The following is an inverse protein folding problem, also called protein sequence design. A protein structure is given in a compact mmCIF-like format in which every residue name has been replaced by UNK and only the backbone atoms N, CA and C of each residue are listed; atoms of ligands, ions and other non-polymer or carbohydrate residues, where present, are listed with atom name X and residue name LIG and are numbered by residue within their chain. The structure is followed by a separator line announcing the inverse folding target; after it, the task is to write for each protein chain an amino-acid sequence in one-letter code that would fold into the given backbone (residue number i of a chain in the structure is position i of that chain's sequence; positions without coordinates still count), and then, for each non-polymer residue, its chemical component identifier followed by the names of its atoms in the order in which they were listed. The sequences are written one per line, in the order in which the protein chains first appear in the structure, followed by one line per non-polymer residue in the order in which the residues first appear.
data_IF_820639629128
#
_entry.id   IF_820639629128
#
_cell.length_a   1.000
_cell.length_b   1.000
_cell.length_c   1.000
_cell.angle_alpha   90.00
_cell.angle_beta   90.00
_cell.angle_gamma   90.00
#
_symmetry.space_group_name_H-M   'P 1'
#
loop_
_entity.id
_entity.type
_entity.pdbx_description
1 polymer ?
#
# COMPACT_ATOMS: atom_id res chain seq x y z
N UNK A 1 18.34 15.67 -17.14
CA UNK A 1 17.68 15.78 -15.91
C UNK A 1 16.41 15.25 -16.17
N UNK A 2 15.76 14.36 -15.67
CA UNK A 2 14.17 13.42 -15.64
C UNK A 2 14.04 14.50 -14.44
N UNK A 3 12.75 15.34 -14.79
CA UNK A 3 11.85 15.59 -14.05
C UNK A 3 10.52 15.10 -13.20
N UNK A 4 10.66 14.96 -11.84
CA UNK A 4 9.69 14.50 -11.51
C UNK A 4 8.27 15.31 -11.72
N UNK A 5 7.45 14.32 -12.43
CA UNK A 5 5.98 15.45 -12.46
C UNK A 5 5.24 15.68 -11.19
N UNK A 6 4.95 16.90 -11.03
CA UNK A 6 4.35 17.56 -9.84
C UNK A 6 2.68 17.08 -9.96
N UNK A 7 2.46 15.68 -9.45
CA UNK A 7 1.36 14.86 -9.17
C UNK A 7 0.24 16.54 -8.96
N UNK A 8 -0.92 16.51 -9.52
CA UNK A 8 -2.31 17.34 -9.54
C UNK A 8 -3.06 16.66 -7.97
N UNK A 9 -2.98 17.57 -7.09
CA UNK A 9 -3.72 16.66 -6.02
C UNK A 9 -5.38 16.44 -6.70
N UNK A 10 -6.22 14.98 -6.56
CA UNK A 10 -7.23 15.06 -7.13
C UNK A 10 -7.99 15.07 -5.85
N UNK A 11 -7.85 14.87 -4.58
CA UNK A 11 -8.75 14.75 -3.53
C UNK A 11 -7.84 15.80 -2.74
N UNK A 12 -8.58 16.99 -1.85
CA UNK A 12 -7.71 17.34 -1.25
C UNK A 12 -8.11 16.93 0.61
N UNK A 13 -6.87 16.08 1.18
CA UNK A 13 -7.44 15.69 2.28
C UNK A 13 -8.16 16.44 3.28
N UNK A 14 -8.11 17.78 3.76
CA UNK A 14 -8.91 18.52 4.28
C UNK A 14 -10.45 17.95 3.85
N UNK A 15 -10.85 17.86 2.81
CA UNK A 15 -12.26 17.88 2.52
C UNK A 15 -12.66 16.45 2.83
N UNK A 16 -11.81 15.61 3.61
CA UNK A 16 -12.60 14.40 3.76
C UNK A 16 -13.06 14.32 5.20
N UNK A 17 -14.49 14.03 5.28
CA UNK A 17 -15.60 13.68 6.91
C UNK A 17 -15.90 12.69 6.67
N UNK A 18 -15.58 11.71 6.27
CA UNK A 18 -16.67 10.25 6.48
C UNK A 18 -15.69 9.52 5.81
N UNK A 19 -15.13 8.51 7.06
CA UNK A 19 -14.25 7.29 6.51
C UNK A 19 -14.27 6.38 7.67
N UNK A 20 -14.61 5.38 6.91
CA UNK A 20 -14.57 3.44 7.99
C UNK A 20 -13.12 3.48 8.42
N UNK A 21 -12.01 3.53 7.57
CA UNK A 21 -11.02 2.82 7.93
C UNK A 21 -10.16 3.70 7.13
N UNK A 22 -8.92 3.73 7.69
CA UNK A 22 -7.21 4.16 6.76
C UNK A 22 -6.61 3.11 6.55
N UNK A 23 -6.55 3.10 4.88
CA UNK A 23 -5.43 1.89 4.76
C UNK A 23 -3.73 1.93 4.09
N UNK A 24 -2.88 1.77 4.92
CA UNK A 24 -1.58 1.81 4.26
C UNK A 24 -0.42 1.00 4.02
N UNK A 25 -0.19 0.92 2.62
CA UNK A 25 -0.02 -0.52 2.13
C UNK A 25 2.31 -0.54 2.69
N UNK A 26 2.48 0.81 2.93
CA UNK A 26 4.18 0.53 3.73
C UNK A 26 4.45 2.03 3.87
N UNK A 27 5.67 2.26 4.69
CA UNK A 27 6.70 3.40 4.70
C UNK A 27 6.70 4.86 3.83
N UNK A 28 7.01 4.51 2.68
CA UNK A 28 6.88 5.50 1.62
C UNK A 28 6.62 6.44 1.77
N UNK A 29 6.74 7.57 1.69
CA UNK A 29 6.56 8.92 2.04
C UNK A 29 5.30 9.33 1.15
N UNK A 30 4.85 8.62 -0.39
CA UNK A 30 3.93 9.02 -1.23
C UNK A 30 2.86 7.74 -0.91
N UNK A 31 3.32 6.87 0.06
CA UNK A 31 2.03 6.03 0.42
C UNK A 31 1.65 6.38 1.75
N UNK A 32 2.53 6.65 2.63
CA UNK A 32 2.39 7.01 4.19
C UNK A 32 2.71 8.63 4.17
N UNK A 33 1.37 9.45 4.24
CA UNK A 33 1.61 11.08 4.65
C UNK A 33 1.19 11.34 5.85
N UNK A 34 2.12 12.19 6.62
CA UNK A 34 1.26 13.22 7.58
C UNK A 34 0.46 14.11 8.06
N UNK A 35 0.08 14.80 6.70
CA UNK A 35 -0.36 15.49 6.41
C UNK A 35 -2.22 14.92 6.06
N UNK A 36 -2.25 13.62 5.25
CA UNK A 36 -3.40 12.79 5.22
C UNK A 36 -4.12 12.11 6.48
N UNK A 37 -3.03 12.01 7.66
CA UNK A 37 -3.31 11.50 8.88
C UNK A 37 -3.63 12.32 9.87
N UNK A 38 -3.04 13.71 9.75
CA UNK A 38 -3.40 14.93 10.54
C UNK A 38 -4.72 15.61 10.37
N UNK A 39 -5.30 15.27 8.88
CA UNK A 39 -6.41 15.94 8.30
C UNK A 39 -7.76 14.84 8.56
N UNK A 40 -7.32 13.50 9.05
CA UNK A 40 -8.59 12.74 8.99
C UNK A 40 -8.69 12.57 10.54
N UNK A 41 -7.31 12.93 11.31
CA UNK A 41 -7.40 12.77 12.79
C UNK A 41 -8.35 14.33 12.97
N UNK A 42 -8.50 15.21 12.28
CA UNK A 42 -8.67 16.61 12.58
C UNK A 42 -10.49 16.50 11.92
N UNK A 43 -10.93 15.89 10.72
CA UNK A 43 -11.95 16.19 10.44
C UNK A 43 -12.84 15.32 10.43
N UNK A 44 -12.38 13.70 10.70
CA UNK A 44 -13.56 12.50 10.63
C UNK A 44 -13.72 12.10 12.47
N UNK A 45 -15.07 12.49 12.67
CA UNK A 45 -15.65 12.77 13.84
C UNK A 45 -15.27 11.41 14.97
N UNK A 46 -15.26 9.98 13.65
CA UNK A 46 -15.38 9.17 13.96
C UNK A 46 -14.01 8.58 14.39
N UNK A 47 -14.13 7.48 15.23
CA UNK A 47 -12.67 7.08 15.89
C UNK A 47 -12.09 5.57 15.03
N UNK A 48 -11.77 6.21 13.49
CA UNK A 48 -11.67 4.42 12.96
C UNK A 48 -10.45 4.50 12.91
N UNK A 49 -10.32 2.93 12.59
CA UNK A 49 -9.09 2.22 12.33
C UNK A 49 -8.09 2.89 11.32
N UNK A 50 -6.82 2.77 11.90
CA UNK A 50 -5.54 3.54 10.54
C UNK A 50 -4.54 1.98 11.18
N UNK A 51 -4.54 1.12 9.61
CA UNK A 51 -4.21 -0.03 9.14
C UNK A 51 -3.29 0.33 8.30
N UNK A 52 -1.97 -0.54 9.13
CA UNK A 52 -1.09 -1.14 8.57
C UNK A 52 -0.16 -1.69 8.40
N UNK A 53 1.31 -2.07 8.16
CA UNK A 53 2.21 -3.03 9.08
C UNK A 53 2.82 -2.35 9.70
N UNK A 54 3.70 -2.95 10.21
CA UNK A 54 4.42 -2.27 12.18
C UNK A 54 4.88 -1.05 11.80
N UNK A 55 5.85 -0.62 10.97
CA UNK A 55 6.69 0.73 10.28
C UNK A 55 5.69 1.68 10.14
N UNK A 56 4.54 1.41 9.72
CA UNK A 56 3.47 2.66 9.38
C UNK A 56 2.93 2.72 10.63
N UNK A 57 2.33 1.98 11.70
CA UNK A 57 1.81 2.11 12.62
C UNK A 57 2.68 2.82 13.66
N UNK A 58 3.80 2.15 13.87
CA UNK A 58 4.83 2.98 14.68
C UNK A 58 5.17 4.34 14.53
N UNK A 59 4.99 4.89 12.95
CA UNK A 59 4.96 6.16 12.50
C UNK A 59 3.74 6.91 12.50
N UNK A 60 2.72 6.77 12.54
CA UNK A 60 1.38 6.99 12.95
C UNK A 60 1.34 7.47 14.14
N UNK A 61 1.86 6.64 15.37
CA UNK A 61 2.13 7.00 16.94
C UNK A 61 2.89 7.89 17.19
N UNK A 62 4.21 7.68 16.45
CA UNK A 62 5.04 9.51 16.52
C UNK A 62 4.57 10.16 16.00
N UNK A 63 3.38 10.35 15.18
CA UNK A 63 3.21 11.61 14.60
C UNK A 63 1.65 12.02 15.47
N UNK A 64 1.76 11.40 16.40
CA UNK A 64 0.24 11.45 17.15
C UNK A 64 -0.96 10.96 16.99
N UNK A 65 -1.27 9.63 16.15
CA UNK A 65 -2.61 8.69 16.27
C UNK A 65 -2.50 8.23 17.54
N UNK A 66 -3.76 8.03 18.18
CA UNK A 66 -3.27 7.37 19.31
C UNK A 66 -3.81 6.11 19.09
N UNK A 67 -2.69 5.35 20.08
CA UNK A 67 -2.43 3.52 19.85
C UNK A 67 -3.49 2.96 20.03
N UNK A 68 -4.65 2.98 20.33
CA UNK A 68 -5.94 2.50 20.38
C UNK A 68 -6.47 2.79 18.91
N UNK A 69 -6.43 3.16 17.94
CA UNK A 69 -6.47 3.14 16.52
C UNK A 69 -5.35 2.97 15.30
N UNK A 70 -4.52 2.50 16.03
CA UNK A 70 -3.27 1.83 15.39
C UNK A 70 -4.02 0.49 15.04
N UNK A 71 -3.57 -0.14 14.01
CA UNK A 71 -4.08 -1.61 13.67
C UNK A 71 -2.57 -1.89 13.06
N UNK A 72 -1.76 -2.44 14.22
CA UNK A 72 -0.74 -3.37 13.02
C UNK A 72 -0.99 -4.67 12.28
N UNK A 73 -0.95 -4.94 11.68
CA UNK A 73 -1.16 -6.26 10.26
C UNK A 73 0.22 -6.76 9.96
N UNK A 74 -0.37 -7.96 9.79
CA UNK A 74 0.61 -8.61 9.09
C UNK A 74 -0.05 -9.96 7.93
N UNK A 75 0.78 -10.42 7.05
CA UNK A 75 -0.10 -11.42 6.05
C UNK A 75 -0.63 -12.29 6.83
N UNK A 76 -1.67 -13.02 6.12
CA UNK A 76 -2.61 -13.46 6.87
C UNK A 76 -3.83 -13.40 8.02
N UNK A 77 -3.55 -12.19 8.13
CA UNK A 77 -4.78 -11.00 9.30
C UNK A 77 -5.48 -10.71 7.80
N UNK A 78 -7.28 -10.30 9.07
CA UNK A 78 -8.56 -10.52 8.39
C UNK A 78 -8.90 -9.36 9.69
N UNK A 79 -9.26 -7.89 9.28
CA UNK A 79 -10.69 -7.60 9.73
C UNK A 79 -11.38 -7.12 9.19
N UNK A 80 -12.44 -6.57 10.06
CA UNK A 80 -13.47 -6.60 9.83
C UNK A 80 -13.78 -5.07 9.87
N UNK A 81 -14.32 -4.17 9.09
CA UNK A 81 -14.81 -2.56 9.17
C UNK A 81 -16.16 -2.70 8.44
N UNK A 82 -17.40 -2.39 9.79
CA UNK A 82 -18.40 -2.51 9.46
C UNK A 82 -18.79 -4.41 8.27
N UNK A 83 -19.20 -3.61 6.83
CA UNK A 83 -19.41 -4.79 6.35
C UNK A 83 -18.54 -5.65 5.00
N UNK A 84 -17.58 -4.70 5.38
CA UNK A 84 -16.24 -4.65 4.56
C UNK A 84 -15.00 -6.10 4.98
N UNK A 85 -14.77 -6.75 4.50
CA UNK A 85 -13.66 -7.82 4.99
C UNK A 85 -12.53 -7.39 4.26
N UNK A 86 -11.18 -7.25 4.72
CA UNK A 86 -10.05 -6.79 4.53
C UNK A 86 -8.91 -8.07 4.96
N UNK A 87 -8.35 -8.75 3.70
CA UNK A 87 -7.31 -9.58 4.18
C UNK A 87 -6.20 -9.17 3.53
N UNK A 88 -5.31 -9.12 4.52
CA UNK A 88 -3.97 -9.21 4.54
C UNK A 88 -3.14 -10.03 3.86
N UNK A 89 -2.50 -9.70 2.53
CA UNK A 89 -1.58 -10.47 1.84
C UNK A 89 -0.13 -9.77 1.63
N UNK A 90 0.49 -10.69 1.42
CA UNK A 90 2.08 -10.16 1.45
C UNK A 90 2.27 -9.33 0.26
N UNK A 91 3.55 -8.18 0.46
CA UNK A 91 3.85 -7.65 -0.42
C UNK A 91 5.17 -7.74 -0.91
N UNK A 92 5.62 -8.11 -2.18
CA UNK A 92 7.09 -7.96 -2.69
C UNK A 92 7.64 -6.56 -3.09
N UNK A 93 7.69 -5.58 -1.79
CA UNK A 93 8.28 -4.50 -2.29
C UNK A 93 10.02 -4.34 -2.27
N UNK A 94 10.79 -4.09 -2.89
CA UNK A 94 11.83 -4.37 -2.73
C UNK A 94 12.70 -3.21 -2.46
N UNK A 95 11.87 -1.91 -2.94
CA UNK A 95 12.70 -0.61 -2.67
C UNK A 95 12.00 -0.46 -0.86
N UNK A 96 11.11 -0.58 -0.34
CA UNK A 96 10.62 -0.87 1.31
C UNK A 96 12.12 -1.56 2.06
N UNK A 97 12.48 -2.70 1.23
CA UNK A 97 13.50 -3.33 1.96
C UNK A 97 14.92 -2.67 2.19
N UNK A 98 15.11 -1.51 1.26
CA UNK A 98 16.21 -0.82 1.28
C UNK A 98 16.39 0.64 1.49
N UNK A 99 15.41 0.91 1.92
CA UNK A 99 15.44 2.46 2.09
C UNK A 99 14.90 2.77 3.64
N UNK A 100 15.61 3.20 4.48
CA UNK A 100 15.49 3.68 5.55
C UNK A 100 14.41 4.12 5.83
N UNK A 101 13.49 3.64 6.88
CA UNK A 101 12.16 4.21 7.37
C UNK A 101 13.12 5.50 8.56
N UNK A 102 11.24 6.45 8.54
CA UNK A 102 12.17 7.71 9.12
C UNK A 102 11.79 7.05 10.69
N UNK A 103 13.36 7.68 11.43
CA UNK A 103 13.41 7.26 12.97
C UNK A 103 14.20 6.32 13.34
N UNK A 104 14.45 4.78 12.48
CA UNK A 104 15.09 3.84 12.10
C UNK A 104 16.67 4.13 11.85
N UNK A 105 17.78 3.75 12.53
CA UNK A 105 19.21 3.21 12.33
C UNK A 105 18.87 2.46 10.47
N UNK A 106 19.77 3.16 10.12
CA UNK A 106 20.45 2.64 8.45
C UNK A 106 20.09 0.89 8.27
N UNK A 107 19.46 0.29 7.05
CA UNK A 107 19.38 -1.35 6.79
C UNK A 107 20.94 -1.86 6.83
N UNK A 108 21.73 -2.27 7.87
CA UNK A 108 22.77 -3.19 7.97
C UNK A 108 22.49 -4.50 6.54
N UNK A 109 23.69 -4.39 6.55
CA UNK A 109 23.97 -6.09 5.71
C UNK A 109 24.04 -7.03 6.13
N UNK A 110 23.75 -6.96 7.52
CA UNK A 110 23.80 -8.06 8.58
C UNK A 110 22.69 -8.51 8.93
N UNK A 111 21.39 -7.82 8.40
CA UNK A 111 19.88 -7.11 9.55
C UNK A 111 19.13 -6.96 8.22
N UNK A 112 18.72 -7.90 8.01
CA UNK A 112 17.55 -7.48 6.67
C UNK A 112 16.39 -7.32 7.38
N UNK A 113 15.65 -6.11 7.41
CA UNK A 113 14.49 -6.39 7.78
C UNK A 113 13.41 -7.28 7.58
N UNK A 114 12.18 -7.77 8.50
CA UNK A 114 11.27 -8.50 7.90
C UNK A 114 10.10 -7.65 6.85
N UNK A 115 10.19 -8.30 5.77
CA UNK A 115 9.65 -7.34 4.83
C UNK A 115 7.42 -7.05 5.04
N UNK A 116 7.31 -8.13 6.07
CA UNK A 116 5.98 -8.19 6.41
C UNK A 116 5.73 -6.75 7.83
N UNK A 117 6.77 -6.36 8.29
CA UNK A 117 6.70 -5.11 9.07
C UNK A 117 6.77 -3.86 7.99
N UNK A 118 7.22 -3.77 7.33
CA UNK A 118 7.64 -2.71 6.11
C UNK A 118 5.88 -2.43 4.78
N UNK A 119 5.91 -3.74 4.64
CA UNK A 119 5.22 -3.62 3.20
C UNK A 119 4.38 -4.82 3.66
N UNK A 120 2.81 -4.47 2.55
CA UNK A 120 1.86 -5.57 2.57
C UNK A 120 0.65 -5.02 1.44
N UNK A 121 0.06 -6.03 1.30
CA UNK A 121 -0.81 -5.42 0.17
C UNK A 121 -2.29 -5.69 0.84
N UNK A 122 -3.55 -5.70 0.46
CA UNK A 122 -4.51 -6.01 0.42
C UNK A 122 -5.45 -6.34 -0.61
N UNK A 123 -6.86 -7.52 0.23
CA UNK A 123 -7.45 -7.85 -0.17
C UNK A 123 -9.00 -6.96 0.46
N UNK A 124 -9.47 -6.26 -0.81
CA UNK A 124 -10.71 -5.72 -0.11
C UNK A 124 -12.06 -6.31 -0.66
N UNK A 125 -12.59 -6.86 0.80
CA UNK A 125 -14.36 -7.54 -0.36
C UNK A 125 -15.02 -6.80 0.34
N UNK A 126 -16.52 -6.47 -0.32
CA UNK A 126 -17.03 -5.30 -0.34
C UNK A 126 -18.08 -6.07 -1.12
N UNK A 127 -19.67 -5.67 -1.10
CA UNK A 127 -20.99 -6.14 -1.41
C UNK A 127 -20.80 -5.87 -3.00
N UNK A 128 -20.09 -5.07 -3.47
CA UNK A 128 -20.04 -4.54 -4.73
C UNK A 128 -19.23 -5.16 -5.79
N UNK A 129 -17.77 -6.24 -4.79
CA UNK A 129 -16.87 -7.02 -5.37
C UNK A 129 -16.07 -6.98 -4.67
N UNK A 130 -14.81 -7.65 -5.15
CA UNK A 130 -12.98 -7.93 -4.45
C UNK A 130 -12.27 -7.01 -5.42
N UNK A 131 -11.42 -5.99 -4.92
CA UNK A 131 -10.64 -5.13 -5.08
C UNK A 131 -9.28 -5.24 -3.98
N UNK A 132 -8.33 -6.23 -5.28
CA UNK A 132 -7.15 -6.65 -4.97
C UNK A 132 -5.77 -4.93 -4.72
N UNK A 133 -5.31 -4.49 -3.63
CA UNK A 133 -3.91 -3.58 -3.95
C UNK A 133 -2.88 -3.76 -3.30
N UNK A 134 -2.06 -4.07 -4.40
CA UNK A 134 -0.81 -4.15 -4.27
C UNK A 134 0.36 -3.60 -4.02
N UNK A 135 -0.08 -2.36 -3.49
CA UNK A 135 1.03 -1.22 -3.20
C UNK A 135 2.10 -0.91 -4.48
N UNK A 136 3.08 -1.23 -3.72
CA UNK A 136 4.69 -1.34 -4.48
C UNK A 136 5.08 -2.60 -4.67
N UNK A 137 4.28 -3.47 -4.66
CA UNK A 137 4.49 -4.83 -4.88
C UNK A 137 5.30 -4.84 -6.49
N UNK A 138 6.26 -5.80 -6.28
CA UNK A 138 6.96 -5.98 -7.60
C UNK A 138 5.61 -7.38 -8.06
N UNK A 139 6.22 -8.41 -8.97
CA UNK A 139 5.86 -9.34 -9.40
C UNK A 139 6.30 -10.42 -8.51
N UNK A 140 5.17 -11.26 -8.22
CA UNK A 140 5.57 -11.87 -6.84
C UNK A 140 4.88 -13.68 -7.57
N UNK A 141 5.63 -14.76 -6.97
CA UNK A 141 5.11 -15.97 -7.52
C UNK A 141 3.74 -15.77 -6.23
N UNK A 142 3.32 -15.60 -5.36
CA UNK A 142 2.59 -15.32 -4.57
C UNK A 142 1.00 -14.62 -4.71
N UNK A 143 1.10 -14.05 -6.13
CA UNK A 143 -0.12 -13.68 -7.09
C UNK A 143 -0.76 -15.05 -7.24
N UNK A 144 -0.40 -15.86 -7.80
CA UNK A 144 -1.03 -17.34 -8.44
C UNK A 144 -2.20 -17.41 -7.12
N UNK A 145 -1.39 -17.45 -6.09
CA UNK A 145 -1.84 -17.94 -4.80
C UNK A 145 -3.09 -17.36 -4.36
N UNK A 146 -2.59 -16.17 -4.56
CA UNK A 146 -3.45 -15.29 -3.95
C UNK A 146 -5.03 -15.10 -5.05
N UNK A 147 -4.72 -15.10 -6.38
CA UNK A 147 -6.08 -15.49 -7.73
C UNK A 147 -6.64 -16.73 -7.09
N UNK A 148 -6.29 -17.89 -6.59
CA UNK A 148 -6.46 -19.16 -6.30
C UNK A 148 -7.88 -18.86 -5.18
N UNK A 149 -6.80 -18.07 -4.13
CA UNK A 149 -7.80 -17.90 -2.76
C UNK A 149 -8.69 -16.87 -2.99
N UNK A 150 -8.73 -16.09 -4.23
CA UNK A 150 -9.72 -14.59 -4.01
C UNK A 150 -10.27 -14.39 -6.08
N UNK A 151 -11.56 -14.17 -5.73
CA UNK A 151 -12.28 -14.15 -6.85
C UNK A 151 -11.84 -12.17 -6.90
N UNK A 152 -11.04 -11.96 -7.39
CA UNK A 152 -10.58 -10.58 -7.67
C UNK A 152 -11.19 -9.95 -9.02
N UNK A 153 -12.28 -9.17 -8.38
CA UNK A 153 -12.66 -8.02 -9.43
C UNK A 153 -11.39 -6.92 -10.37
N UNK A 154 -10.82 -5.97 -9.03
CA UNK A 154 -10.05 -5.34 -9.56
C UNK A 154 -9.01 -5.23 -8.82
N UNK A 155 -7.94 -5.66 -9.73
CA UNK A 155 -6.68 -5.52 -9.27
C UNK A 155 -5.85 -4.03 -9.21
N UNK A 156 -5.42 -2.91 -8.19
CA UNK A 156 -4.77 -2.01 -8.69
C UNK A 156 -3.05 -2.10 -8.49
N UNK A 157 -2.26 -2.32 -9.18
CA UNK A 157 -0.86 -2.06 -9.21
C UNK A 157 -0.01 -1.35 -9.79
N UNK A 158 1.24 -1.54 -8.83
CA UNK A 158 1.86 -0.74 -9.40
C UNK A 158 2.60 -0.92 -10.71
N UNK A 159 3.07 0.34 -11.48
CA UNK A 159 3.45 0.03 -12.78
C UNK A 159 4.38 1.13 -13.31
N UNK A 160 5.48 1.35 -13.24
CA UNK A 160 6.07 2.69 -14.21
C UNK A 160 6.86 1.93 -15.24
N UNK A 161 7.38 3.39 -16.23
CA UNK A 161 8.55 2.99 -17.36
C UNK A 161 9.72 3.50 -16.45
N UNK A 162 10.72 2.43 -16.07
CA UNK A 162 11.66 2.35 -14.94
C UNK A 162 12.26 2.68 -15.54
N UNK A 163 13.55 4.26 -15.14
CA UNK A 163 14.88 4.98 -15.42
C UNK A 163 15.51 3.35 -15.52
N UNK A 164 16.88 3.91 -16.64
CA UNK A 164 17.49 2.71 -17.11
C UNK A 164 18.73 2.54 -16.01
N UNK A 165 18.80 1.38 -15.06
CA UNK A 165 19.33 0.77 -14.48
C UNK A 165 18.54 0.44 -12.74
N UNK A 166 16.96 1.05 -12.87
CA UNK A 166 16.41 1.42 -11.83
C UNK A 166 15.21 0.44 -12.07
N UNK A 167 15.00 -0.56 -11.13
CA UNK A 167 13.64 -1.55 -11.56
C UNK A 167 13.10 -0.85 -10.04
N UNK A 168 12.38 0.00 -10.04
CA UNK A 168 11.36 0.46 -8.92
C UNK A 168 10.01 -0.14 -9.10
N UNK A 169 9.39 -0.19 -10.51
CA UNK A 169 8.54 -0.45 -10.62
C UNK A 169 7.99 -2.21 -11.14
N UNK A 170 6.65 -2.67 -11.39
CA UNK A 170 6.26 -3.53 -12.57
C UNK A 170 6.59 -3.06 -13.43
N UNK A 171 7.10 -3.81 -14.71
CA UNK A 171 6.92 -3.40 -16.33
C UNK A 171 5.67 -3.67 -16.66
N UNK A 172 5.32 -3.45 -18.27
CA UNK A 172 3.72 -3.40 -18.59
C UNK A 172 4.00 -5.05 -18.79
N UNK A 173 5.35 -6.12 -18.98
CA UNK A 173 5.11 -7.52 -19.12
C UNK A 173 4.56 -8.01 -17.63
N UNK A 174 5.12 -7.33 -16.31
CA UNK A 174 4.98 -7.96 -15.29
C UNK A 174 3.63 -7.60 -14.89
N UNK A 175 3.06 -6.53 -15.22
CA UNK A 175 1.44 -5.84 -15.28
C UNK A 175 0.71 -7.14 -16.05
N UNK A 176 0.68 -7.80 -16.79
CA UNK A 176 0.26 -8.60 -17.70
C UNK A 176 0.29 -10.36 -17.23
N UNK A 177 1.21 -10.55 -16.42
CA UNK A 177 2.12 -11.51 -15.57
C UNK A 177 1.40 -11.47 -14.30
N UNK A 178 1.26 -10.92 -13.79
CA UNK A 178 0.41 -10.49 -12.50
C UNK A 178 -1.15 -10.64 -12.44
N UNK A 179 -1.46 -9.61 -13.77
CA UNK A 179 -3.03 -10.28 -14.01
C UNK A 179 -3.42 -11.62 -14.20
N UNK A 180 -2.73 -12.40 -15.19
CA UNK A 180 -2.76 -13.10 -15.40
C UNK A 180 -2.93 -14.55 -13.85
N UNK A 181 -1.93 -14.15 -13.22
CA UNK A 181 -1.71 -14.69 -12.15
C UNK A 181 -2.75 -14.77 -10.82
N UNK A 182 -3.19 -13.02 -10.80
CA UNK A 182 -4.18 -13.17 -9.69
C UNK A 182 -5.61 -13.65 -10.55
N UNK A 183 -6.12 -13.79 -11.71
CA UNK A 183 -7.05 -13.99 -12.16
C UNK A 183 -7.98 -12.85 -12.08
N UNK A 184 -7.72 -11.59 -12.36
CA UNK A 184 -8.11 -10.41 -12.11
C UNK A 184 -8.97 -10.14 -13.51
N UNK A 185 -10.30 -9.35 -12.86
CA UNK A 185 -10.81 -8.78 -14.52
C UNK A 185 -10.82 -7.85 -14.78
N UNK A 186 -10.29 -7.06 -14.17
CA UNK A 186 -9.60 -5.54 -14.58
C UNK A 186 -8.27 -5.15 -13.68
N UNK A 187 -7.62 -4.53 -14.37
CA UNK A 187 -6.28 -4.06 -14.10
C UNK A 187 -6.22 -2.83 -13.94
N UNK A 188 -5.73 -1.65 -12.92
CA UNK A 188 -5.41 -0.26 -13.19
C UNK A 188 -4.40 0.09 -12.78
N UNK A 189 -3.49 0.26 -13.42
CA UNK A 189 -1.92 0.80 -13.55
C UNK A 189 -1.83 2.14 -12.18
N UNK A 190 -1.37 1.64 -11.03
CA UNK A 190 -1.19 3.24 -10.21
C UNK A 190 0.64 3.29 -10.07
N UNK A 191 1.31 4.36 -10.08
CA UNK A 191 2.16 5.38 -10.13
C UNK A 191 3.11 5.08 -11.49
N UNK A 192 1.90 5.17 -12.66
CA UNK A 192 2.39 5.11 -14.05
C UNK A 192 3.19 6.41 -14.62
N UNK A 193 2.86 7.50 -13.43
CA UNK A 193 2.90 9.04 -14.18
C UNK A 193 4.42 9.71 -13.30
N UNK A 194 4.86 8.74 -12.26
CA UNK A 194 5.80 9.41 -11.43
C UNK A 194 7.09 9.56 -11.86
N UNK A 195 7.67 9.08 -13.41
CA UNK A 195 8.60 8.76 -13.68
C UNK A 195 8.06 9.70 -14.87
N UNK A 196 8.08 10.83 -15.64
CA UNK A 196 8.55 11.68 -16.62
C UNK A 196 9.60 11.23 -17.39
N UNK A 197 9.22 10.45 -19.15
CA UNK A 197 10.39 9.66 -19.92
C UNK A 197 10.08 11.69 -20.44
#
# INVERSE_FOLDING_TARGET
QRKLGIQRIVIDPLSIRDLDALLVTQVHHDHLDLNVAAAILQNVDKDIPFIGPKYVTDQWMAWGVPRERCVTVRPGDVIQVGDIEITVTDSFDRTALITDCPGEPPVSDTDVPDMADRSVSYVVKTSAGTIYHGGDSHFSTSFSEQGKAFDIDVALLAYAENPPSIQDKMTSSDILRAAEALDCRVVIPLHWDIWSN
#
